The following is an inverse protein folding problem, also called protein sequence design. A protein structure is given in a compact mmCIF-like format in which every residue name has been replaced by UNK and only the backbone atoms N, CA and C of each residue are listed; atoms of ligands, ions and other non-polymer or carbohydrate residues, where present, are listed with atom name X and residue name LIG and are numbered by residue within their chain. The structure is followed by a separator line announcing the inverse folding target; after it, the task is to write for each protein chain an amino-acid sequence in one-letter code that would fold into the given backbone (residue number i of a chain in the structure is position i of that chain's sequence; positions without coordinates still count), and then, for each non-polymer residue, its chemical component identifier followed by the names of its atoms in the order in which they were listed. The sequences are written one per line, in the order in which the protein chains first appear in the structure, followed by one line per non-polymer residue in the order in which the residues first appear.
data_IF_108888252980
#
_entry.id   IF_108888252980
#
_cell.length_a   1.000
_cell.length_b   1.000
_cell.length_c   1.000
_cell.angle_alpha   90.00
_cell.angle_beta   90.00
_cell.angle_gamma   90.00
#
_symmetry.space_group_name_H-M   'P 1'
#
loop_
_entity.id
_entity.type
_entity.pdbx_description
1 polymer ?
#
# COMPACT_ATOMS: atom_id res chain seq x y z
N UNK A 1 -1.37 38.69 28.48
CA UNK A 1 -1.21 37.94 27.60
C UNK A 1 0.14 36.75 27.83
N UNK A 2 -0.28 35.66 27.70
CA UNK A 2 0.37 34.37 28.06
C UNK A 2 -0.34 33.50 26.45
N UNK A 3 0.21 33.48 25.23
CA UNK A 3 -0.52 32.70 24.38
C UNK A 3 -0.15 31.37 24.46
N UNK A 4 -1.03 30.58 24.40
CA UNK A 4 -1.15 29.00 24.50
C UNK A 4 -0.54 28.66 23.26
N UNK A 5 0.70 27.67 23.15
CA UNK A 5 0.54 27.03 22.37
C UNK A 5 0.02 25.99 21.85
N UNK A 6 -0.58 26.06 20.59
CA UNK A 6 -1.35 24.95 19.92
C UNK A 6 -2.38 23.85 20.25
N UNK A 7 -3.14 24.73 19.99
CA UNK A 7 -4.38 23.55 19.54
C UNK A 7 -4.57 23.11 18.09
N UNK A 8 -3.97 21.51 18.12
CA UNK A 8 -3.20 21.42 17.13
C UNK A 8 -4.92 21.24 16.34
N UNK A 9 -4.94 21.86 15.18
CA UNK A 9 -6.13 21.50 14.14
C UNK A 9 -6.91 20.23 14.40
N UNK A 10 -8.38 20.42 15.27
CA UNK A 10 -9.36 19.08 15.02
C UNK A 10 -10.08 18.30 13.33
N UNK A 11 -9.66 19.55 12.46
CA UNK A 11 -10.44 19.89 11.32
C UNK A 11 -9.33 19.76 9.92
N UNK A 12 -9.23 18.61 10.07
CA UNK A 12 -8.28 17.91 9.00
C UNK A 12 -9.12 17.34 7.77
N UNK A 13 -8.83 17.92 6.61
CA UNK A 13 -10.06 17.29 5.52
C UNK A 13 -10.40 15.83 5.27
N UNK A 14 -11.69 15.44 5.02
CA UNK A 14 -11.95 13.54 5.00
C UNK A 14 -10.94 13.30 4.47
N UNK A 15 -10.06 12.53 4.47
CA UNK A 15 -8.77 11.53 3.77
C UNK A 15 -8.68 10.37 3.82
N UNK A 16 -8.36 8.94 2.68
CA UNK A 16 -8.09 7.78 3.24
C UNK A 16 -7.17 7.18 2.41
N UNK A 17 -6.04 6.14 2.65
CA UNK A 17 -5.65 5.51 2.04
C UNK A 17 -6.09 4.57 1.15
N UNK A 18 -5.77 4.00 -0.03
CA UNK A 18 -6.86 3.45 -1.07
C UNK A 18 -6.53 1.73 -0.49
N UNK A 19 -5.66 1.76 0.53
CA UNK A 19 -6.00 0.30 1.12
C UNK A 19 -7.28 0.62 2.00
N UNK A 20 -7.23 1.50 2.69
CA UNK A 20 -8.07 1.59 4.23
C UNK A 20 -9.40 2.22 3.48
N UNK A 21 -9.29 2.69 2.54
CA UNK A 21 -10.68 2.52 1.77
C UNK A 21 -11.18 1.10 0.99
N UNK A 22 -10.77 0.49 0.75
CA UNK A 22 -10.96 -1.01 -0.08
C UNK A 22 -11.12 -2.03 1.46
N UNK A 23 -10.52 -1.09 2.65
CA UNK A 23 -11.23 -2.30 3.92
C UNK A 23 -12.54 -1.82 4.58
N UNK A 24 -12.77 -0.66 4.25
CA UNK A 24 -14.06 0.42 4.84
C UNK A 24 -15.23 -0.30 3.76
N UNK A 25 -14.83 -0.30 2.51
CA UNK A 25 -15.94 -1.16 1.53
C UNK A 25 -16.56 -2.38 1.95
N UNK A 26 -15.07 -3.03 1.62
CA UNK A 26 -15.19 -4.35 2.12
C UNK A 26 -16.27 -4.97 3.66
N UNK A 27 -16.10 -4.41 4.41
CA UNK A 27 -16.43 -4.69 5.96
C UNK A 27 -17.79 -4.27 6.03
N UNK A 28 -18.41 -5.28 6.96
CA UNK A 28 -19.85 -5.00 7.40
C UNK A 28 -19.76 -4.16 8.31
N UNK A 29 -18.92 -4.35 8.85
CA UNK A 29 -18.74 -4.19 10.82
C UNK A 29 -18.88 -2.33 10.35
N UNK A 30 -20.00 -1.66 10.74
CA UNK A 30 -20.16 -0.02 10.70
C UNK A 30 -18.74 0.21 12.32
N UNK A 31 -18.75 -0.29 12.96
CA UNK A 31 -17.96 -0.18 14.47
C UNK A 31 -16.17 -0.49 13.80
N UNK A 32 -16.12 -1.24 12.73
CA UNK A 32 -14.74 -1.33 12.00
C UNK A 32 -14.65 0.00 11.15
N UNK A 33 -15.53 0.55 10.19
CA UNK A 33 -15.53 1.37 9.65
C UNK A 33 -15.45 2.95 10.82
N UNK A 34 -15.72 2.88 11.04
CA UNK A 34 -15.63 4.09 12.23
C UNK A 34 -14.06 3.97 13.10
N UNK A 35 -13.28 3.22 13.38
CA UNK A 35 -12.16 2.39 13.76
C UNK A 35 -11.22 3.01 12.66
N UNK A 36 -11.90 2.42 11.44
CA UNK A 36 -11.01 2.71 10.14
C UNK A 36 -10.52 4.38 9.71
N UNK A 37 -11.72 4.96 9.93
CA UNK A 37 -11.84 6.48 9.50
C UNK A 37 -11.02 7.54 10.71
N UNK A 38 -10.97 7.08 11.88
CA UNK A 38 -10.77 7.58 13.47
C UNK A 38 -9.21 7.36 13.13
N UNK A 39 -8.72 6.25 12.40
CA UNK A 39 -7.02 5.77 12.56
C UNK A 39 -6.70 6.65 11.15
N UNK A 40 -7.37 7.25 10.08
CA UNK A 40 -7.24 8.02 9.17
C UNK A 40 -7.04 9.36 9.28
N UNK A 41 -8.03 9.87 10.27
CA UNK A 41 -8.53 10.91 10.88
C UNK A 41 -7.11 11.42 11.75
N UNK A 42 -6.84 10.48 12.84
CA UNK A 42 -6.22 10.39 13.97
C UNK A 42 -4.85 9.93 14.02
N UNK A 43 -4.38 9.27 12.89
CA UNK A 43 -2.91 8.17 13.18
C UNK A 43 -1.99 8.35 14.00
N UNK A 44 -1.44 7.66 14.55
CA UNK A 44 -0.40 7.21 15.80
C UNK A 44 0.45 7.62 15.38
N UNK A 45 1.70 8.28 16.24
CA UNK A 45 2.97 8.81 15.54
C UNK A 45 4.04 7.42 14.70
N UNK A 46 3.50 6.39 15.60
CA UNK A 46 4.28 5.08 15.29
C UNK A 46 3.93 4.77 14.30
N UNK A 47 2.37 5.12 13.33
CA UNK A 47 2.04 4.81 12.12
C UNK A 47 3.17 5.94 10.89
N UNK A 48 3.51 6.99 11.28
CA UNK A 48 4.14 7.89 10.53
C UNK A 48 5.54 7.71 10.47
N UNK A 49 6.96 7.06 11.42
CA UNK A 49 7.82 6.28 11.33
C UNK A 49 8.22 5.72 10.75
N UNK A 50 7.69 4.59 10.17
CA UNK A 50 8.11 3.21 9.68
C UNK A 50 7.08 2.62 8.91
N UNK A 51 7.22 2.40 7.88
CA UNK A 51 6.16 1.50 7.14
C UNK A 51 6.61 0.19 7.57
N UNK A 52 6.17 -0.43 8.05
CA UNK A 52 6.27 -1.61 8.75
C UNK A 52 7.26 -3.02 7.50
N UNK A 53 6.74 -2.85 6.49
CA UNK A 53 7.34 -3.64 4.95
C UNK A 53 8.48 -2.77 4.44
N UNK A 54 8.92 -1.78 4.53
CA UNK A 54 9.61 -0.91 3.60
C UNK A 54 10.81 -1.55 3.26
N UNK A 55 11.48 -2.18 4.00
CA UNK A 55 13.05 -2.78 3.90
C UNK A 55 12.62 -4.75 2.97
N UNK A 56 10.98 -4.62 3.00
CA UNK A 56 10.56 -5.58 2.10
C UNK A 56 10.69 -4.78 0.46
N UNK A 57 9.69 -3.75 0.50
CA UNK A 57 8.56 -3.06 -0.71
C UNK A 57 10.07 -2.61 -1.35
N UNK A 58 11.15 -1.62 -0.92
CA UNK A 58 12.05 -1.27 -1.77
C UNK A 58 12.98 -2.07 -2.48
N UNK A 59 13.73 -3.76 -2.06
CA UNK A 59 14.24 -4.54 -3.31
C UNK A 59 13.46 -4.83 -4.38
N UNK A 60 12.30 -5.68 -3.72
CA UNK A 60 11.42 -5.89 -4.59
C UNK A 60 10.83 -4.78 -6.20
N UNK A 61 10.49 -3.33 -5.47
CA UNK A 61 10.47 -2.64 -6.45
C UNK A 61 11.57 -2.24 -7.00
N UNK A 62 12.85 -2.59 -6.59
CA UNK A 62 13.90 -2.74 -7.69
C UNK A 62 14.19 -3.84 -8.57
N UNK A 63 13.34 -4.94 -8.64
CA UNK A 63 13.54 -6.44 -9.01
C UNK A 63 12.85 -5.72 -10.34
N UNK A 64 11.46 -4.69 -10.62
CA UNK A 64 10.82 -4.74 -11.43
C UNK A 64 11.21 -3.49 -12.47
N UNK A 65 12.13 -2.75 -11.36
CA UNK A 65 12.64 -1.57 -12.77
C UNK A 65 13.83 -1.59 -13.23
N UNK A 66 14.72 -2.90 -13.17
CA UNK A 66 15.95 -3.29 -14.13
C UNK A 66 15.65 -3.78 -15.31
N UNK A 67 16.53 -3.42 -16.02
CA UNK A 67 16.58 -4.29 -17.40
C UNK A 67 16.52 -5.75 -17.51
N UNK A 68 16.98 -6.40 -16.54
CA UNK A 68 16.75 -7.75 -16.63
C UNK A 68 16.06 -8.50 -15.66
N UNK A 69 15.40 -7.81 -14.72
CA UNK A 69 14.25 -8.74 -13.69
C UNK A 69 15.77 -8.82 -12.60
N UNK A 70 16.15 -8.63 -11.90
CA UNK A 70 17.26 -8.93 -11.50
C UNK A 70 16.84 -9.31 -9.77
N UNK A 71 17.34 -10.33 -9.09
CA UNK A 71 17.14 -10.56 -7.83
C UNK A 71 17.68 -10.37 -6.84
N UNK A 72 18.84 -10.18 -7.27
CA UNK A 72 20.47 -9.64 -6.34
C UNK A 72 19.76 -8.72 -5.69
N UNK A 73 19.35 -7.65 -5.55
CA UNK A 73 18.58 -6.62 -4.63
C UNK A 73 17.99 -7.52 -3.76
N UNK A 74 16.94 -8.17 -3.68
CA UNK A 74 15.97 -9.29 -3.21
C UNK A 74 16.77 -9.94 -2.37
N UNK A 75 18.25 -10.79 -2.93
CA UNK A 75 18.84 -11.80 -2.34
C UNK A 75 19.94 -10.96 -1.38
N UNK A 76 20.45 -9.71 -1.93
CA UNK A 76 21.33 -8.66 -1.32
C UNK A 76 20.32 -8.41 0.17
N UNK A 77 19.58 -7.95 0.45
CA UNK A 77 18.38 -7.76 1.46
C UNK A 77 18.27 -8.92 2.36
N UNK A 78 17.55 -9.61 1.69
CA UNK A 78 18.01 -11.25 2.78
C UNK A 78 18.70 -11.38 3.37
N UNK A 79 20.25 -11.49 3.05
CA UNK A 79 21.64 -11.55 3.77
C UNK A 79 21.65 -10.62 4.76
N UNK A 80 21.49 -9.21 4.54
CA UNK A 80 21.33 -8.39 5.52
C UNK A 80 20.22 -8.56 6.55
N UNK A 81 19.34 -8.62 6.18
CA UNK A 81 18.20 -8.72 7.21
C UNK A 81 18.29 -9.91 8.18
N UNK A 82 18.94 -11.56 7.65
CA UNK A 82 19.41 -12.38 8.42
C UNK A 82 20.53 -11.69 9.59
N UNK A 83 21.72 -11.05 8.99
CA UNK A 83 22.46 -10.53 10.04
C UNK A 83 22.28 -9.92 11.15
N UNK A 84 21.24 -8.65 10.62
CA UNK A 84 20.85 -7.91 11.42
C UNK A 84 19.57 -8.31 12.65
N UNK A 85 19.35 -9.14 12.20
CA UNK A 85 18.81 -10.20 12.90
C UNK A 85 19.26 -11.12 13.69
N UNK A 86 20.32 -11.61 13.67
CA UNK A 86 21.39 -12.27 14.80
C UNK A 86 21.85 -11.28 15.53
N UNK A 87 22.79 -10.12 14.83
CA UNK A 87 23.21 -8.92 15.64
C UNK A 87 22.24 -8.91 16.61
N UNK A 88 20.79 -8.48 16.76
CA UNK A 88 19.53 -7.93 17.69
C UNK A 88 19.84 -9.03 18.77
N UNK A 89 19.13 -10.14 18.22
CA UNK A 89 19.38 -11.32 19.00
C UNK A 89 20.54 -11.71 20.31
N UNK A 90 21.69 -11.66 19.50
CA UNK A 90 22.91 -11.60 20.43
C UNK A 90 23.33 -10.65 21.30
N UNK A 91 22.97 -9.55 21.16
CA UNK A 91 22.96 -8.04 21.86
C UNK A 91 21.44 -7.79 21.95
N UNK A 92 20.69 -8.12 23.06
CA UNK A 92 19.80 -7.92 23.73
C UNK A 92 20.31 -6.99 24.95
N UNK A 93 18.84 -5.28 24.95
CA UNK A 93 18.99 -4.47 25.98
C UNK A 93 19.31 -5.31 26.66
N UNK A 94 19.52 -4.16 28.27
CA UNK A 94 19.44 -4.29 29.82
C UNK A 94 17.89 -4.18 30.68
N UNK A 95 17.20 -3.47 30.01
CA UNK A 95 16.03 -2.72 30.53
C UNK A 95 14.38 -3.27 29.70
N UNK A 96 14.13 -3.57 30.54
CA UNK A 96 12.62 -3.49 29.74
C UNK A 96 11.70 -3.33 29.28
N UNK A 97 11.80 -1.37 29.20
CA UNK A 97 11.23 -1.00 28.05
C UNK A 97 12.29 -0.46 26.76
N UNK A 98 13.76 -1.29 26.47
CA UNK A 98 14.46 -1.20 25.16
C UNK A 98 14.26 -2.79 25.21
N UNK A 99 13.65 -4.00 25.72
CA UNK A 99 13.30 -4.73 25.74
C UNK A 99 12.17 -5.30 25.15
N UNK A 100 10.81 -4.39 25.06
CA UNK A 100 10.05 -4.26 23.90
C UNK A 100 10.11 -3.85 22.97
N UNK A 101 10.41 -2.58 22.85
CA UNK A 101 10.92 -1.87 21.24
C UNK A 101 11.77 -2.42 20.86
N UNK A 102 13.11 -3.52 21.39
CA UNK A 102 13.95 -4.25 20.72
C UNK A 102 13.20 -5.74 20.08
N UNK A 103 11.96 -6.27 20.39
CA UNK A 103 11.48 -7.60 20.25
C UNK A 103 10.70 -6.74 19.07
N UNK A 104 9.49 -5.68 18.97
CA UNK A 104 9.13 -5.25 17.71
C UNK A 104 9.85 -5.12 16.65
N UNK A 105 11.23 -4.64 16.43
CA UNK A 105 12.04 -4.36 16.04
C UNK A 105 12.76 -5.31 15.85
N UNK A 106 12.88 -6.97 16.08
CA UNK A 106 13.08 -7.86 15.58
C UNK A 106 12.11 -8.25 14.42
N UNK A 107 10.64 -8.30 15.10
CA UNK A 107 9.12 -8.52 14.06
C UNK A 107 9.41 -8.26 12.82
N UNK A 108 9.89 -7.16 13.07
CA UNK A 108 9.81 -6.20 11.97
C UNK A 108 10.52 -6.78 10.97
N UNK A 109 11.87 -6.84 11.36
CA UNK A 109 12.61 -7.53 10.26
C UNK A 109 11.98 -8.99 10.14
N UNK A 110 12.16 -9.96 10.54
CA UNK A 110 11.40 -11.45 10.73
C UNK A 110 9.99 -10.73 9.35
N UNK A 111 9.35 -10.46 9.95
CA UNK A 111 8.65 -10.35 8.28
C UNK A 111 9.10 -9.59 7.44
N UNK A 112 9.94 -8.48 7.21
CA UNK A 112 10.17 -8.12 5.96
C UNK A 112 11.44 -9.55 5.17
N UNK A 113 11.50 -10.00 6.16
CA UNK A 113 12.54 -11.37 5.54
C UNK A 113 11.43 -12.47 5.20
N UNK A 114 11.07 -12.76 5.31
CA UNK A 114 9.84 -13.61 5.39
C UNK A 114 9.08 -12.78 4.06
N UNK A 115 8.38 -11.97 3.91
CA UNK A 115 8.52 -11.76 2.99
C UNK A 115 9.12 -11.46 1.35
N UNK A 116 10.26 -11.30 1.62
CA UNK A 116 11.16 -11.39 0.65
C UNK A 116 11.78 -13.06 -0.08
N UNK A 117 11.60 -13.67 1.54
CA UNK A 117 11.20 -15.25 0.57
C UNK A 117 10.32 -15.57 0.11
N UNK A 118 8.95 -15.35 0.54
CA UNK A 118 7.75 -15.89 -0.01
C UNK A 118 7.72 -15.18 -1.68
N UNK A 119 8.31 -14.09 -1.68
CA UNK A 119 8.24 -13.33 -3.25
C UNK A 119 9.25 -14.47 -4.22
N UNK A 120 10.73 -14.58 -3.53
CA UNK A 120 11.43 -15.03 -4.34
C UNK A 120 10.89 -16.39 -4.43
N UNK A 121 10.17 -17.25 -3.74
CA UNK A 121 9.71 -18.55 -4.21
C UNK A 121 8.87 -18.22 -5.18
N UNK A 122 7.79 -17.41 -5.41
CA UNK A 122 6.66 -17.63 -6.36
C UNK A 122 7.05 -16.14 -7.61
N UNK A 123 8.06 -16.22 -8.02
CA UNK A 123 8.44 -15.21 -9.14
C UNK A 123 7.77 -15.34 -10.27
N UNK A 124 7.22 -16.18 -10.54
CA UNK A 124 7.02 -17.21 -11.58
C UNK A 124 5.25 -15.84 -11.92
N UNK A 125 4.51 -16.10 -10.65
CA UNK A 125 3.48 -15.02 -11.04
C UNK A 125 3.35 -14.37 -11.67
N UNK A 126 4.44 -13.45 -11.81
CA UNK A 126 5.46 -12.30 -12.47
C UNK A 126 5.89 -12.38 -13.96
N UNK A 127 5.72 -13.41 -14.43
CA UNK A 127 6.16 -13.88 -15.71
C UNK A 127 5.50 -13.45 -17.13
N UNK A 128 3.87 -13.55 -16.84
CA UNK A 128 3.27 -12.68 -17.41
C UNK A 128 3.91 -11.26 -17.89
N UNK A 129 4.37 -10.50 -17.19
CA UNK A 129 4.70 -9.31 -16.71
C UNK A 129 5.86 -8.70 -17.19
N UNK A 130 7.20 -9.58 -17.47
CA UNK A 130 8.23 -9.53 -17.30
C UNK A 130 8.77 -8.67 -18.93
N UNK A 131 7.92 -8.79 -20.17
CA UNK A 131 8.34 -8.02 -21.39
C UNK A 131 7.50 -6.69 -20.65
N UNK A 132 6.92 -6.07 -19.81
CA UNK A 132 6.48 -4.85 -20.03
C UNK A 132 8.20 -3.65 -19.36
N UNK A 133 7.57 -3.02 -19.73
CA UNK A 133 8.84 -1.79 -19.04
C UNK A 133 8.29 -1.05 -17.76
N UNK A 134 9.05 -1.14 -16.89
CA UNK A 134 8.72 -0.78 -15.16
C UNK A 134 9.57 0.54 -14.94
N UNK A 135 8.86 0.88 -14.17
CA UNK A 135 9.64 2.91 -13.84
C UNK A 135 8.86 2.49 -12.19
N UNK A 136 10.02 3.55 -11.65
CA UNK A 136 9.23 4.20 -10.42
C UNK A 136 8.14 4.45 -10.36
N UNK A 137 7.46 4.67 -9.68
CA UNK A 137 6.46 5.97 -9.08
C UNK A 137 6.70 7.12 -8.92
N UNK A 138 6.53 7.99 -10.29
CA UNK A 138 6.42 9.64 -10.78
C UNK A 138 5.00 10.28 -9.95
N UNK A 139 3.97 9.47 -10.06
CA UNK A 139 3.16 9.84 -9.59
C UNK A 139 2.52 10.03 -7.95
N UNK A 140 2.71 11.49 -7.52
CA UNK A 140 2.31 11.14 -6.06
C UNK A 140 1.09 12.01 -5.37
N UNK A 141 0.25 12.66 -6.23
CA UNK A 141 -0.75 13.25 -5.92
C UNK A 141 -2.08 12.29 -5.54
N UNK A 142 -2.61 13.20 -4.78
CA UNK A 142 -4.21 12.60 -4.31
C UNK A 142 -5.06 12.52 -5.60
N UNK A 143 -6.10 11.42 -5.30
CA UNK A 143 -7.24 11.74 -6.09
C UNK A 143 -8.17 11.97 -5.00
N UNK A 144 -8.94 13.50 -5.06
CA UNK A 144 -10.85 14.23 -4.79
C UNK A 144 -11.20 13.25 -5.56
N UNK A 145 -12.03 12.67 -4.62
CA UNK A 145 -13.70 12.27 -4.85
C UNK A 145 -14.54 12.22 -3.77
N UNK A 146 -15.36 13.21 -4.30
CA UNK A 146 -16.58 13.81 -3.27
C UNK A 146 -16.22 14.71 -1.92
N UNK A 147 -14.94 14.76 -2.16
CA UNK A 147 -14.43 15.94 -0.78
C UNK A 147 -14.00 15.00 -0.45
N UNK A 148 -13.59 13.78 -0.47
CA UNK A 148 -12.52 12.60 0.38
C UNK A 148 -10.95 12.87 -0.73
N UNK A 149 -9.82 12.87 0.13
CA UNK A 149 -8.50 13.02 -0.69
C UNK A 149 -8.35 11.48 -0.44
N UNK A 150 -7.73 10.82 -1.38
CA UNK A 150 -7.69 9.48 -1.65
C UNK A 150 -6.40 9.35 -1.98
N UNK A 151 -5.25 8.71 -1.03
CA UNK A 151 -3.93 8.62 -1.55
C UNK A 151 -3.88 7.08 -2.02
N UNK A 152 -3.29 7.14 -2.91
CA UNK A 152 -3.26 5.93 -4.05
C UNK A 152 -2.10 5.34 -4.51
N UNK A 153 -1.21 5.88 -4.25
CA UNK A 153 0.43 5.67 -3.99
C UNK A 153 0.74 4.55 -4.88
N UNK A 154 0.64 4.41 -6.32
CA UNK A 154 1.47 3.30 -6.84
C UNK A 154 2.73 2.83 -6.39
N UNK A 155 3.41 2.05 -6.35
CA UNK A 155 4.43 1.48 -6.10
C UNK A 155 5.40 1.44 -7.60
N UNK A 156 4.91 0.53 -8.41
CA UNK A 156 5.62 0.83 -9.67
C UNK A 156 4.38 0.72 -10.74
N UNK A 157 5.03 1.57 -11.66
CA UNK A 157 4.23 1.72 -13.20
C UNK A 157 4.65 1.17 -14.24
N UNK A 158 3.87 0.81 -14.97
CA UNK A 158 4.20 -0.38 -16.13
C UNK A 158 3.97 0.84 -17.62
N UNK A 159 4.70 0.37 -18.22
CA UNK A 159 4.27 1.27 -19.66
C UNK A 159 4.58 -0.12 -21.03
N UNK A 160 4.30 0.14 -22.02
CA UNK A 160 4.61 -0.77 -23.41
C UNK A 160 3.55 -0.70 -24.17
N UNK A 161 4.20 -1.46 -25.03
CA UNK A 161 3.17 -1.31 -26.20
C UNK A 161 2.70 -2.83 -26.69
N UNK A 162 0.74 -2.90 -26.96
CA UNK A 162 0.32 -3.96 -27.51
C UNK A 162 0.13 -3.34 -28.93
N UNK A 163 0.18 -4.49 -29.90
CA UNK A 163 -0.41 -4.55 -31.47
C UNK A 163 -0.14 -2.57 -31.73
N UNK A 164 0.94 -2.29 -31.61
CA UNK A 164 1.33 -0.69 -31.64
C UNK A 164 0.84 0.16 -31.06
N UNK A 165 -0.68 -0.07 -30.11
CA UNK A 165 -1.16 0.59 -29.00
C UNK A 165 -0.26 1.46 -27.93
N UNK A 166 0.23 2.12 -27.22
CA UNK A 166 0.82 2.45 -26.02
C UNK A 166 0.04 2.11 -25.00
N UNK A 167 0.00 1.20 -23.78
CA UNK A 167 -0.20 1.53 -22.52
C UNK A 167 0.39 1.79 -21.29
N UNK A 168 -0.41 2.32 -20.13
CA UNK A 168 0.20 2.33 -19.00
C UNK A 168 -0.92 1.91 -18.26
N UNK A 169 0.14 1.38 -17.14
CA UNK A 169 -0.59 0.53 -16.10
C UNK A 169 0.34 1.27 -14.67
N UNK A 170 -0.30 0.15 -13.08
CA UNK A 170 0.51 0.51 -12.25
C UNK A 170 0.06 -0.80 -11.60
N UNK A 171 1.23 -1.13 -10.60
CA UNK A 171 1.09 -2.16 -9.33
C UNK A 171 1.11 -1.29 -8.03
N UNK A 172 0.34 -1.55 -7.05
CA UNK A 172 1.17 -1.97 -5.89
C UNK A 172 1.30 -2.53 -5.13
N UNK A 173 2.09 -2.97 -4.19
CA UNK A 173 2.49 -4.21 -3.53
C UNK A 173 2.28 -3.96 -2.26
N UNK A 174 0.97 -4.86 -1.70
CA UNK A 174 0.24 -5.26 -0.79
C UNK A 174 0.96 -6.36 -0.04
N UNK A 175 0.93 -6.17 1.43
CA UNK A 175 1.66 -7.33 2.04
C UNK A 175 1.16 -7.06 3.92
N UNK A 176 0.52 -8.33 3.94
CA UNK A 176 -0.65 -8.72 5.35
C UNK A 176 -0.59 -9.68 5.32
N UNK A 177 -0.34 -10.29 6.81
CA UNK A 177 -0.22 -11.59 7.47
C UNK A 177 -1.52 -11.95 7.87
N UNK A 178 -2.24 -10.59 8.26
CA UNK A 178 -3.43 -11.29 9.39
C UNK A 178 -5.12 -10.93 8.54
N UNK A 179 -4.33 -9.99 7.75
CA UNK A 179 -6.13 -9.64 7.26
C UNK A 179 -5.48 -9.95 5.72
N UNK A 180 -6.23 -11.07 4.84
CA UNK A 180 -5.81 -11.84 3.64
C UNK A 180 -6.95 -10.52 2.79
N UNK A 181 -6.25 -9.54 1.51
CA UNK A 181 -6.83 -9.20 0.89
C UNK A 181 -8.03 -9.70 0.37
N UNK A 182 -9.09 -9.48 0.29
CA UNK A 182 -10.79 -10.07 -0.23
C UNK A 182 -10.28 -9.74 -1.95
N UNK A 183 -11.22 -10.63 -3.00
CA UNK A 183 -11.09 -10.33 -4.40
C UNK A 183 -11.71 -9.08 -4.37
N UNK A 184 -12.92 -8.36 -3.71
CA UNK A 184 -13.28 -7.29 -3.65
C UNK A 184 -12.48 -6.30 -3.39
N UNK A 185 -11.71 -6.33 -2.22
CA UNK A 185 -10.78 -5.67 -1.76
C UNK A 185 -9.80 -5.34 -2.76
N UNK A 186 -9.00 -6.55 -3.25
CA UNK A 186 -8.01 -6.19 -4.72
C UNK A 186 -8.57 -5.67 -6.01
N UNK A 187 -10.06 -5.95 -6.39
CA UNK A 187 -10.80 -4.72 -7.22
C UNK A 187 -10.85 -3.81 -6.91
N UNK A 188 -10.99 -3.19 -5.76
CA UNK A 188 -11.47 -1.61 -5.03
C UNK A 188 -9.64 -0.76 -5.24
N UNK A 189 -8.39 -1.37 -4.89
CA UNK A 189 -7.52 -0.90 -4.82
C UNK A 189 -7.13 -0.76 -6.38
N UNK A 190 -7.40 -1.62 -7.43
CA UNK A 190 -6.70 -1.84 -8.75
C UNK A 190 -7.77 -1.16 -9.29
N UNK A 191 -8.74 -0.90 -9.14
CA UNK A 191 -9.67 0.13 -10.00
C UNK A 191 -8.91 1.88 -9.86
N UNK A 192 -8.83 2.05 -8.27
CA UNK A 192 -8.19 3.51 -8.12
C UNK A 192 -6.70 3.55 -8.60
N UNK A 193 -5.63 2.50 -8.65
CA UNK A 193 -4.47 2.50 -9.08
C UNK A 193 -5.13 3.34 -10.98
N UNK A 194 -6.02 2.70 -11.48
CA UNK A 194 -6.36 2.66 -12.82
C UNK A 194 -7.01 4.70 -12.64
N UNK A 195 -7.79 4.48 -12.03
CA UNK A 195 -8.30 5.90 -12.29
C UNK A 195 -7.47 6.95 -11.83
N UNK A 196 -6.17 6.60 -10.76
CA UNK A 196 -5.27 7.52 -10.95
C UNK A 196 -4.30 8.04 -11.86
N UNK A 197 -4.01 6.85 -12.66
CA UNK A 197 -3.30 6.51 -13.25
C UNK A 197 -3.80 7.64 -14.88
N UNK A 198 -4.94 7.85 -15.04
CA UNK A 198 -6.13 8.30 -16.19
C UNK A 198 -5.90 9.66 -16.03
N UNK A 199 -5.49 10.47 -14.74
CA UNK A 199 -5.38 11.33 -14.85
C UNK A 199 -3.74 12.10 -15.14
N UNK A 200 -2.74 11.24 -15.34
CA UNK A 200 -1.34 10.84 -15.92
C UNK A 200 -1.03 10.74 -17.20
N UNK A 201 -1.53 9.83 -17.75
CA UNK A 201 -1.67 8.75 -18.89
C UNK A 201 -3.19 8.60 -19.94
N UNK A 202 -2.68 9.03 -20.89
CA UNK A 202 -3.66 9.05 -22.44
C UNK A 202 -4.29 7.83 -22.44
N UNK A 203 -3.06 7.20 -21.76
CA UNK A 203 -2.90 5.22 -22.40
C UNK A 203 -3.07 4.74 -21.36
N UNK A 204 -3.45 4.90 -19.98
CA UNK A 204 -3.97 4.40 -19.13
C UNK A 204 -4.98 2.93 -19.61
N UNK A 205 -4.59 2.08 -19.10
CA UNK A 205 -4.38 0.64 -19.13
C UNK A 205 -5.37 -0.12 -18.20
N UNK A 206 -6.67 -0.38 -17.75
CA UNK A 206 -7.24 -1.43 -16.20
C UNK A 206 -6.63 -2.73 -16.83
N UNK A 207 -6.36 -3.04 -17.70
CA UNK A 207 -5.65 -4.41 -17.53
C UNK A 207 -4.40 -4.52 -16.97
N UNK A 208 -3.78 -3.21 -16.98
CA UNK A 208 -2.15 -3.37 -16.37
C UNK A 208 -1.95 -2.54 -15.22
N UNK A 209 -3.54 -2.27 -14.60
CA UNK A 209 -3.44 -1.68 -13.11
C UNK A 209 -3.98 -3.52 -11.96
N UNK A 210 -3.33 -3.80 -11.39
CA UNK A 210 -3.45 -4.86 -9.98
C UNK A 210 -2.25 -4.45 -8.95
N UNK A 211 -3.04 -4.90 -7.71
CA UNK A 211 -2.30 -5.02 -6.45
C UNK A 211 -1.66 -6.24 -6.37
N UNK A 212 -0.54 -6.27 -6.19
CA UNK A 212 0.50 -8.00 -6.23
C UNK A 212 0.12 -8.19 -4.45
N UNK A 213 -0.52 -9.19 -3.54
CA UNK A 213 -0.13 -9.17 -2.28
C UNK A 213 0.93 -10.61 -2.58
N UNK A 214 2.03 -10.14 -1.84
CA UNK A 214 3.00 -10.43 -1.88
C UNK A 214 3.10 -11.95 -0.72
N UNK A 215 2.14 -11.76 0.12
CA UNK A 215 2.42 -12.69 1.59
C UNK A 215 1.33 -14.23 1.15
N UNK A 216 0.27 -13.22 0.40
CA UNK A 216 -0.23 -14.43 -0.49
C UNK A 216 -0.34 -15.10 -1.70
N UNK A 217 0.61 -14.31 -2.13
CA UNK A 217 1.22 -14.96 -3.48
C UNK A 217 -0.36 -14.71 -5.03
N UNK A 218 -0.81 -13.70 -4.52
CA UNK A 218 -1.77 -13.66 -5.40
C UNK A 218 -1.76 -11.91 -6.39
N UNK A 219 -2.63 -12.02 -7.31
CA UNK A 219 -2.55 -10.68 -7.82
C UNK A 219 -4.43 -10.76 -8.36
N UNK A 220 -4.73 -9.04 -8.32
CA UNK A 220 -5.69 -8.70 -8.54
C UNK A 220 -6.18 -7.54 -9.19
N UNK A 221 -6.64 -7.90 -10.22
CA UNK A 221 -6.23 -6.73 -11.93
C UNK A 221 -7.90 -6.03 -11.74
N UNK A 222 -7.58 -4.84 -11.87
CA UNK A 222 -8.51 -3.87 -12.22
C UNK A 222 -9.97 -4.55 -12.61
N UNK A 223 -11.18 -4.50 -12.32
CA UNK A 223 -12.34 -5.03 -13.22
C UNK A 223 -12.36 -4.69 -14.40
N UNK A 224 -12.99 -5.41 -15.10
CA UNK A 224 -13.92 -5.05 -16.70
C UNK A 224 -14.96 -4.22 -16.26
N UNK A 225 -15.54 -4.51 -15.09
CA UNK A 225 -16.81 -3.71 -14.62
C UNK A 225 -16.42 -2.71 -13.85
N UNK A 226 -15.25 -1.51 -14.27
CA UNK A 226 -14.64 -0.56 -13.43
C UNK A 226 -15.63 0.67 -12.94
N UNK A 227 -16.38 0.95 -14.06
CA UNK A 227 -17.56 1.57 -13.90
C UNK A 227 -18.28 1.64 -12.73
N UNK A 228 -18.51 0.69 -12.48
CA UNK A 228 -19.85 0.49 -11.28
C UNK A 228 -19.00 0.35 -10.00
N UNK A 229 -17.67 -0.53 -10.27
CA UNK A 229 -16.43 -0.35 -9.03
C UNK A 229 -16.27 1.29 -7.99
N UNK A 230 -16.27 2.19 -9.21
CA UNK A 230 -16.18 3.73 -8.89
C UNK A 230 -17.24 3.92 -8.48
N UNK A 231 -18.71 3.92 -9.11
CA UNK A 231 -19.60 4.39 -8.46
C UNK A 231 -20.16 4.04 -6.98
N UNK A 232 -19.74 2.87 -7.10
CA UNK A 232 -19.56 1.97 -5.28
C UNK A 232 -18.40 3.14 -4.46
N UNK A 233 -17.36 3.30 -4.76
CA UNK A 233 -16.24 4.11 -4.62
C UNK A 233 -16.72 5.90 -4.04
N UNK A 234 -17.59 6.18 -5.50
CA UNK A 234 -18.23 7.59 -5.16
C UNK A 234 -19.01 7.44 -3.91
N UNK A 235 -19.78 6.65 -3.96
CA UNK A 235 -20.76 6.41 -2.76
C UNK A 235 -20.12 6.61 -1.50
N UNK A 236 -19.36 5.82 -1.36
CA UNK A 236 -18.92 5.57 0.00
C UNK A 236 -17.70 6.70 0.36
N UNK A 237 -16.88 7.72 -0.68
CA UNK A 237 -16.74 8.71 -0.52
C UNK A 237 -17.51 9.70 0.09
N UNK A 238 -18.74 10.14 -0.11
CA UNK A 238 -19.94 10.35 0.19
C UNK A 238 -20.33 10.24 1.28
N UNK A 239 -20.61 8.92 1.89
CA UNK A 239 -20.83 8.82 3.41
C UNK A 239 -19.81 9.01 4.26
N UNK A 240 -18.41 8.87 3.92
CA UNK A 240 -17.08 9.37 4.45
C UNK A 240 -17.18 10.75 4.82
N UNK A 241 -17.72 11.45 3.72
CA UNK A 241 -17.42 12.98 4.10
C UNK A 241 -18.37 13.67 4.84
N UNK A 242 -19.39 12.47 4.60
CA UNK A 242 -20.77 13.56 5.80
C UNK A 242 -20.13 13.17 7.09
N UNK A 243 -19.65 11.52 7.31
CA UNK A 243 -19.78 10.87 8.35
C UNK A 243 -18.22 11.91 9.64
N UNK A 244 -17.12 12.11 8.61
CA UNK A 244 -15.99 13.07 9.08
C UNK A 244 -15.79 13.65 9.65
N UNK A 245 -16.79 14.43 9.87
CA UNK A 245 -16.77 15.92 11.10
C UNK A 245 -17.31 15.21 12.46
N UNK A 246 -17.48 14.20 12.56
CA UNK A 246 -18.46 13.44 13.75
C UNK A 246 -17.37 12.22 14.05
N UNK A 247 -16.44 11.90 13.85
CA UNK A 247 -15.19 11.23 13.98
C UNK A 247 -14.28 12.01 14.74
N UNK A 248 -14.27 11.40 16.31
CA UNK A 248 -13.45 12.19 17.40
C UNK A 248 -12.37 10.92 18.15
N UNK A 249 -11.54 11.92 18.54
CA UNK A 249 -10.23 10.90 18.79
C UNK A 249 -10.63 10.09 20.08
N UNK A 250 -10.63 9.03 20.36
CA UNK A 250 -10.66 7.88 21.47
C UNK A 250 -9.91 8.55 23.03
#
# INVERSE_FOLDING_TARGET
MKQNPEAQSTEREPRISVNKLADYLATPSTTKRRSILREQKFPKESEFKTTYYNEAKQPIKKCFTTSEFELSAVNKMINKLRNEIIDLIANPPETADQQGKHKIKIQRKESCLEALEIFLDNTTILDQYKEHKFTNNIYTNWIEINGVKISVEPDIIITGHKRKKPYTGAIKLYFSKSNKITKDMGKTISSMLYEHIKEFSNDADNKHCFVYDVINTTIYSASTSYTTKIKEIQAACEDISAIWPTIQRK
#
